data_IF_819991023609
#
_entry.id   IF_819991023609
#
_cell.length_a   1.000
_cell.length_b   1.000
_cell.length_c   1.000
_cell.angle_alpha   90.00
_cell.angle_beta   90.00
_cell.angle_gamma   90.00
#
_symmetry.space_group_name_H-M   'P 1'
#
loop_
_entity.id
_entity.type
_entity.pdbx_description
1 polymer ?
#
# COMPACT_ATOMS: atom_id res chain seq x y z
N UNK A 1 -9.28 15.05 22.55
CA UNK A 1 -9.43 14.51 23.40
C UNK A 1 -8.91 14.54 24.81
N UNK A 2 -7.81 13.98 24.57
CA UNK A 2 -6.32 13.78 25.71
C UNK A 2 -5.89 14.85 26.22
N UNK A 3 -5.87 16.32 25.28
CA UNK A 3 -5.53 17.77 26.17
C UNK A 3 -6.97 18.27 26.99
N UNK A 4 -8.17 17.82 26.84
CA UNK A 4 -9.33 18.28 27.23
C UNK A 4 -9.58 17.83 28.60
N UNK A 5 -9.05 16.03 28.77
CA UNK A 5 -8.74 15.26 29.59
C UNK A 5 -7.99 16.04 30.68
N UNK A 6 -6.94 16.31 30.46
CA UNK A 6 -5.51 16.83 31.18
C UNK A 6 -6.21 18.23 31.79
N UNK A 7 -6.78 19.00 31.21
CA UNK A 7 -7.59 19.96 31.63
C UNK A 7 -8.86 20.00 32.79
N UNK A 8 -8.94 18.88 32.83
CA UNK A 8 -9.96 18.25 33.52
C UNK A 8 -11.37 18.43 33.26
N UNK A 9 -11.86 18.00 31.90
CA UNK A 9 -13.35 18.33 31.52
C UNK A 9 -13.63 16.61 31.67
N UNK A 10 -14.90 17.12 32.06
CA UNK A 10 -15.66 16.21 32.85
C UNK A 10 -16.76 16.07 31.37
N UNK A 11 -16.78 14.38 30.86
CA UNK A 11 -17.27 13.48 30.16
C UNK A 11 -18.51 13.20 30.91
N UNK A 12 -19.86 12.51 30.16
CA UNK A 12 -20.83 11.51 30.36
C UNK A 12 -20.11 9.94 30.93
N UNK A 13 -19.98 9.40 31.55
CA UNK A 13 -19.37 7.63 31.56
C UNK A 13 -19.94 6.83 30.88
N UNK A 14 -21.10 7.32 30.16
CA UNK A 14 -21.92 6.19 29.33
C UNK A 14 -21.89 6.91 28.35
N UNK A 15 -20.60 7.88 27.71
CA UNK A 15 -21.24 8.65 26.54
C UNK A 15 -21.00 7.87 24.94
N UNK A 16 -20.33 6.57 25.23
CA UNK A 16 -20.37 5.96 24.45
C UNK A 16 -21.70 4.80 24.11
N UNK A 17 -21.86 4.11 25.03
CA UNK A 17 -22.82 2.99 24.96
C UNK A 17 -24.53 3.90 25.49
N UNK A 18 -24.54 5.04 25.77
CA UNK A 18 -26.08 5.40 25.94
C UNK A 18 -26.73 5.51 24.34
N UNK A 19 -28.18 6.18 24.68
CA UNK A 19 -29.22 6.52 23.32
C UNK A 19 -28.49 7.30 22.39
N UNK A 20 -27.73 8.39 23.03
CA UNK A 20 -27.48 9.31 22.49
C UNK A 20 -25.75 9.42 22.02
N UNK A 21 -25.24 8.21 22.53
CA UNK A 21 -23.99 8.11 22.41
C UNK A 21 -23.37 7.93 21.26
N UNK A 22 -21.85 7.40 21.20
CA UNK A 22 -21.10 7.48 20.10
C UNK A 22 -21.29 6.21 19.00
N UNK A 23 -21.89 5.15 19.65
CA UNK A 23 -22.18 4.34 18.46
C UNK A 23 -23.51 4.15 18.08
N UNK A 24 -24.64 4.28 19.04
CA UNK A 24 -25.59 4.90 18.29
C UNK A 24 -25.43 5.81 17.35
N UNK A 25 -25.25 6.87 17.50
CA UNK A 25 -24.99 8.07 16.72
C UNK A 25 -24.53 7.78 15.33
N UNK A 26 -23.40 6.55 15.74
CA UNK A 26 -22.37 6.32 14.25
C UNK A 26 -23.46 5.26 13.45
N UNK A 27 -24.23 4.91 13.83
CA UNK A 27 -24.99 3.52 13.21
C UNK A 27 -25.10 2.33 13.73
N UNK A 28 -24.42 2.25 14.92
CA UNK A 28 -23.94 0.50 15.62
C UNK A 28 -25.73 -0.20 16.18
N UNK A 29 -25.39 -0.66 15.67
CA UNK A 29 -27.13 -1.69 16.00
C UNK A 29 -26.70 -2.61 17.35
N UNK A 30 -27.83 -2.31 18.42
CA UNK A 30 -27.51 -2.53 19.85
C UNK A 30 -27.51 -4.00 19.82
N UNK A 31 -27.98 -4.49 18.83
CA UNK A 31 -28.54 -6.31 18.83
C UNK A 31 -27.15 -6.94 18.60
N UNK A 32 -26.01 -5.77 17.75
CA UNK A 32 -24.64 -6.29 18.13
C UNK A 32 -24.01 -5.86 19.16
N UNK A 33 -23.03 -6.64 19.86
CA UNK A 33 -21.83 -6.10 21.00
C UNK A 33 -21.08 -5.93 19.84
N UNK A 34 -20.45 -5.07 20.36
CA UNK A 34 -19.00 -4.59 19.73
C UNK A 34 -18.21 -5.43 19.69
N UNK A 35 -18.04 -6.44 18.83
CA UNK A 35 -16.87 -7.54 18.31
C UNK A 35 -15.63 -6.85 19.03
N UNK A 36 -15.11 -5.47 18.31
CA UNK A 36 -13.82 -4.74 18.70
C UNK A 36 -13.18 -5.21 20.26
N UNK A 37 -14.38 -5.16 20.88
CA UNK A 37 -13.45 -5.44 22.79
C UNK A 37 -14.02 -6.59 23.21
N UNK A 38 -14.56 -7.58 22.21
CA UNK A 38 -14.47 -8.87 22.87
C UNK A 38 -12.71 -9.29 22.59
N UNK A 39 -11.85 -10.34 23.97
CA UNK A 39 -10.87 -10.76 23.44
C UNK A 39 -9.64 -9.30 24.15
N UNK A 40 -10.16 -8.53 24.15
CA UNK A 40 -9.14 -7.39 24.96
C UNK A 40 -8.15 -7.98 25.60
N UNK A 41 -6.89 -7.60 25.13
CA UNK A 41 -5.36 -8.01 26.07
C UNK A 41 -5.58 -9.78 25.65
N UNK A 42 -6.12 -10.24 25.22
CA UNK A 42 -5.98 -11.36 24.61
C UNK A 42 -5.60 -11.44 23.30
N UNK A 43 -6.00 -11.25 22.44
CA UNK A 43 -6.09 -11.19 20.73
C UNK A 43 -5.84 -9.77 20.49
N UNK A 44 -4.43 -9.50 19.57
CA UNK A 44 -3.96 -8.43 18.97
C UNK A 44 -3.65 -8.26 17.14
N UNK A 45 -4.91 -7.04 16.84
CA UNK A 45 -4.53 -6.90 15.17
C UNK A 45 -3.39 -6.45 14.41
N UNK A 46 -2.32 -6.10 15.57
CA UNK A 46 -1.13 -5.01 15.11
C UNK A 46 0.04 -6.18 14.06
N UNK A 47 -0.18 -7.84 14.55
CA UNK A 47 0.54 -8.57 14.00
C UNK A 47 0.16 -8.89 12.50
N UNK A 48 -0.80 -8.37 11.96
CA UNK A 48 -1.94 -8.62 10.88
C UNK A 48 -1.51 -7.35 10.01
N UNK A 49 -0.35 -6.34 10.35
CA UNK A 49 -0.34 -4.94 9.55
C UNK A 49 -0.02 -5.90 8.19
N UNK A 50 -0.06 -5.29 6.82
CA UNK A 50 0.58 -5.02 5.73
C UNK A 50 1.27 -3.57 5.80
N UNK A 51 2.33 -4.09 4.73
CA UNK A 51 3.65 -3.01 4.72
C UNK A 51 3.13 -2.20 3.14
N UNK A 52 3.29 -1.25 3.01
CA UNK A 52 3.20 -0.64 2.00
C UNK A 52 4.32 0.28 1.08
N UNK A 53 5.13 -0.76 0.08
CA UNK A 53 6.39 -0.63 0.09
C UNK A 53 6.24 0.51 -1.56
N UNK A 54 5.06 0.33 -2.17
CA UNK A 54 5.21 1.41 -3.18
C UNK A 54 3.86 2.44 -2.81
N UNK A 55 4.84 3.26 -3.37
CA UNK A 55 3.48 5.20 -2.49
C UNK A 55 2.15 5.51 -3.44
N UNK A 56 1.32 4.37 -3.78
CA UNK A 56 0.24 4.16 -4.03
C UNK A 56 -0.80 3.52 -3.47
N UNK A 57 -2.00 3.24 -3.77
CA UNK A 57 -3.04 2.60 -3.36
C UNK A 57 -2.90 0.99 -2.85
N UNK A 58 -3.37 0.97 -1.83
CA UNK A 58 -2.61 -0.77 -1.76
C UNK A 58 -3.41 -1.92 -2.35
N UNK A 59 -4.55 -1.23 -3.23
CA UNK A 59 -5.26 -2.41 -4.05
C UNK A 59 -4.05 -2.48 -5.23
N UNK A 60 -3.34 -1.98 -5.58
CA UNK A 60 -2.04 -1.75 -6.45
C UNK A 60 -1.09 -2.53 -6.26
N UNK A 61 -0.75 -2.91 -4.93
CA UNK A 61 0.38 -3.61 -4.43
C UNK A 61 0.77 -4.84 -4.68
N UNK A 62 -0.69 -6.10 -4.77
CA UNK A 62 -0.41 -7.43 -4.96
C UNK A 62 0.20 -7.82 -6.54
N UNK A 63 -0.29 -6.79 -7.64
CA UNK A 63 0.39 -6.63 -8.79
C UNK A 63 1.51 -5.97 -9.21
N UNK A 64 2.02 -5.40 -8.45
CA UNK A 64 3.42 -4.23 -8.40
C UNK A 64 4.05 -5.19 -7.96
N UNK A 65 3.89 -6.07 -6.93
CA UNK A 65 4.77 -7.17 -6.28
C UNK A 65 4.74 -8.52 -7.49
N UNK A 66 4.04 -8.94 -7.82
CA UNK A 66 3.60 -9.96 -9.13
C UNK A 66 4.39 -9.32 -10.05
N UNK A 67 4.62 -8.06 -10.79
CA UNK A 67 4.92 -7.40 -11.65
C UNK A 67 6.86 -7.65 -11.37
N UNK A 68 7.37 -6.68 -10.24
CA UNK A 68 8.53 -6.97 -9.77
C UNK A 68 9.18 -8.00 -10.11
N UNK A 69 8.17 -9.47 -9.10
CA UNK A 69 8.77 -10.37 -9.60
C UNK A 69 9.38 -11.17 -10.51
N UNK A 70 8.23 -10.83 -11.92
CA UNK A 70 8.47 -10.79 -12.98
C UNK A 70 9.38 -10.58 -13.70
N UNK A 71 9.77 -9.35 -13.24
CA UNK A 71 11.25 -8.44 -14.01
C UNK A 71 12.60 -9.13 -13.81
N UNK A 72 12.58 -9.50 -11.84
CA UNK A 72 13.85 -10.47 -11.95
C UNK A 72 14.30 -11.10 -12.57
N UNK A 73 12.98 -11.79 -13.13
CA UNK A 73 13.28 -13.10 -14.12
C UNK A 73 13.61 -12.98 -15.62
N UNK A 74 13.14 -11.64 -15.92
CA UNK A 74 12.83 -11.37 -16.97
C UNK A 74 13.19 -10.21 -17.88
N UNK A 75 13.71 -9.81 -18.88
CA UNK A 75 14.20 -8.31 -18.95
C UNK A 75 12.78 -8.39 -19.73
N UNK A 76 12.26 -7.12 -20.00
CA UNK A 76 11.05 -6.83 -20.53
C UNK A 76 11.13 -5.67 -21.64
N UNK A 77 11.53 -5.71 -22.69
CA UNK A 77 11.30 -4.34 -23.56
C UNK A 77 10.52 -3.50 -23.85
N UNK A 78 9.80 -2.33 -23.22
CA UNK A 78 8.64 -1.67 -23.60
C UNK A 78 8.30 -1.95 -25.15
N UNK A 79 9.05 -1.63 -25.78
CA UNK A 79 8.49 -1.58 -27.32
C UNK A 79 7.61 -2.63 -27.85
N UNK A 80 8.53 -3.98 -27.29
CA UNK A 80 7.74 -5.57 -28.11
C UNK A 80 6.60 -5.60 -26.94
N UNK A 81 6.52 -5.28 -25.67
CA UNK A 81 5.15 -5.48 -25.40
C UNK A 81 3.78 -5.43 -25.79
N UNK A 82 3.43 -6.45 -26.65
CA UNK A 82 1.74 -6.12 -26.58
C UNK A 82 0.67 -6.05 -26.02
N UNK A 83 0.48 -6.49 -25.20
CA UNK A 83 -0.57 -6.77 -23.84
C UNK A 83 0.25 -7.21 -22.73
N UNK A 84 -0.10 -6.21 -21.83
CA UNK A 84 -0.30 -6.52 -20.14
C UNK A 84 -1.57 -6.49 -19.88
N UNK A 85 -2.11 -7.35 -19.05
CA UNK A 85 -3.28 -8.02 -18.72
C UNK A 85 -3.39 -8.08 -17.32
N UNK A 86 -3.82 -7.70 -16.09
CA UNK A 86 -3.98 -7.31 -14.65
C UNK A 86 -5.10 -8.14 -14.16
N UNK A 87 -5.52 -9.52 -13.84
CA UNK A 87 -6.45 -9.85 -13.02
C UNK A 87 -6.54 -9.12 -11.64
N UNK A 88 -7.38 -8.51 -10.80
CA UNK A 88 -7.67 -8.66 -9.94
C UNK A 88 -8.96 -8.44 -9.15
N UNK A 89 -9.62 -8.64 -7.96
CA UNK A 89 -10.84 -8.87 -7.03
C UNK A 89 -11.36 -7.26 -7.70
N UNK A 90 -12.66 -7.29 -8.05
CA UNK A 90 -13.55 -6.36 -8.06
C UNK A 90 -13.67 -5.67 -7.58
N UNK A 91 -13.88 -5.46 -5.90
CA UNK A 91 -14.19 -4.28 -5.31
C UNK A 91 -12.72 -3.42 -5.38
N UNK A 92 -11.63 -3.51 -6.07
CA UNK A 92 -10.17 -2.39 -6.07
C UNK A 92 -10.76 -1.64 -7.26
N UNK A 93 -11.71 -2.33 -8.41
CA UNK A 93 -11.89 -1.39 -9.43
C UNK A 93 -13.10 -0.35 -9.48
N UNK A 94 -13.77 -0.18 -8.12
CA UNK A 94 -14.10 1.01 -7.05
C UNK A 94 -13.05 1.75 -6.68
N UNK A 95 -12.23 1.35 -6.19
CA UNK A 95 -11.48 1.98 -5.65
C UNK A 95 -10.04 3.37 -6.29
N UNK A 96 -9.20 2.13 -7.23
CA UNK A 96 -8.50 2.52 -7.48
C UNK A 96 -7.83 2.02 -9.42
N UNK A 97 -8.88 2.17 -10.29
CA UNK A 97 -8.80 2.23 -11.69
C UNK A 97 -9.48 3.07 -12.34
N UNK A 98 -8.72 4.37 -11.95
CA UNK A 98 -8.65 5.68 -12.88
C UNK A 98 -7.69 4.75 -14.07
N UNK A 99 -8.63 4.99 -15.19
CA UNK A 99 -8.23 4.86 -16.74
C UNK A 99 -6.70 5.68 -17.36
N UNK A 100 -7.49 6.81 -17.01
CA UNK A 100 -6.57 7.96 -17.78
C UNK A 100 -6.19 9.17 -16.89
N UNK A 101 -5.51 8.86 -15.61
CA UNK A 101 -4.92 9.94 -14.63
C UNK A 101 -4.37 11.04 -15.53
N UNK A 102 -4.16 12.06 -14.61
CA UNK A 102 -4.56 13.63 -14.87
C UNK A 102 -3.58 14.49 -14.22
N UNK A 103 -3.46 13.62 -12.65
CA UNK A 103 -2.47 13.84 -11.58
C UNK A 103 -1.70 13.01 -10.98
N UNK A 104 -0.79 13.33 -10.22
CA UNK A 104 0.26 12.44 -10.32
C UNK A 104 -0.72 12.05 -8.34
N UNK A 105 -1.62 12.64 -8.08
CA UNK A 105 -2.68 12.11 -7.32
C UNK A 105 -3.75 11.23 -7.62
N UNK A 106 -3.84 11.14 -8.83
CA UNK A 106 -4.85 10.38 -10.09
C UNK A 106 -3.77 8.83 -10.28
N UNK A 107 -2.71 9.10 -10.75
CA UNK A 107 -1.79 8.01 -11.05
C UNK A 107 -1.56 7.46 -9.74
N UNK A 108 -1.52 7.48 -8.48
CA UNK A 108 -1.72 6.78 -7.74
C UNK A 108 -2.98 5.77 -7.47
N UNK A 109 -3.69 5.92 -7.92
CA UNK A 109 -4.86 5.06 -8.17
C UNK A 109 -5.16 4.50 -9.42
N UNK A 110 -4.24 4.40 -10.46
CA UNK A 110 -4.41 3.85 -11.96
C UNK A 110 -3.53 2.37 -11.62
N UNK A 111 -4.10 1.20 -12.19
CA UNK A 111 -3.48 0.41 -12.72
C UNK A 111 -2.35 0.26 -13.54
N UNK A 112 -3.54 0.82 -15.12
CA UNK A 112 -2.52 1.29 -16.20
C UNK A 112 -0.93 1.45 -15.95
N UNK A 113 -1.52 3.21 -15.58
CA UNK A 113 -0.15 3.91 -15.31
C UNK A 113 0.46 3.20 -14.51
N UNK A 114 0.53 2.82 -13.88
CA UNK A 114 1.58 2.32 -12.69
C UNK A 114 2.10 0.83 -13.35
N UNK A 115 1.43 0.62 -14.03
CA UNK A 115 2.06 -1.06 -14.94
C UNK A 115 3.23 -0.15 -15.62
N UNK A 116 3.17 0.73 -16.45
CA UNK A 116 4.05 1.43 -17.46
C UNK A 116 4.65 1.67 -16.69
N UNK A 117 5.18 2.93 -15.92
CA UNK A 117 5.71 3.38 -14.50
C UNK A 117 6.88 2.00 -14.26
N UNK A 118 6.19 1.20 -13.09
CA UNK A 118 7.16 0.01 -13.23
C UNK A 118 8.09 -1.01 -14.46
N UNK A 119 7.18 -0.73 -15.48
CA UNK A 119 7.99 -1.72 -16.99
C UNK A 119 9.02 -0.79 -17.39
N UNK A 120 8.70 0.63 -17.43
CA UNK A 120 9.62 1.92 -17.48
C UNK A 120 10.91 2.39 -16.81
N UNK A 121 11.20 1.03 -15.60
CA UNK A 121 11.76 0.77 -14.26
C UNK A 121 11.78 2.18 -13.55
N UNK A 122 10.30 2.95 -13.23
CA UNK A 122 10.33 4.32 -12.67
C UNK A 122 9.83 3.15 -10.86
N UNK A 123 10.88 4.09 -9.89
CA UNK A 123 10.73 3.45 -8.72
C UNK A 123 9.49 4.05 -8.16
N UNK A 124 8.54 3.24 -7.88
CA UNK A 124 6.80 3.19 -7.30
C UNK A 124 6.85 3.18 -6.28
N UNK A 125 7.84 3.21 -5.20
CA UNK A 125 8.38 3.29 -4.05
C UNK A 125 8.38 4.98 -3.64
N UNK A 126 8.48 5.68 -4.43
CA UNK A 126 8.98 7.14 -4.21
C UNK A 126 7.72 7.91 -4.48
N UNK A 127 7.39 8.69 -3.80
CA UNK A 127 6.65 10.18 -3.87
C UNK A 127 6.55 10.94 -5.27
N UNK A 128 7.42 10.94 -5.65
CA UNK A 128 8.19 11.76 -6.38
C UNK A 128 8.02 11.36 -8.02
N UNK A 129 8.09 10.29 -7.95
CA UNK A 129 7.99 9.36 -9.42
C UNK A 129 5.99 9.46 -9.63
N UNK A 130 5.36 9.83 -8.94
CA UNK A 130 3.55 10.51 -9.12
C UNK A 130 3.82 11.95 -9.12
N UNK A 131 4.39 12.61 -10.30
CA UNK A 131 4.15 13.99 -10.80
C UNK A 131 2.85 13.76 -11.70
N UNK A 132 2.45 15.02 -11.95
CA UNK A 132 1.10 15.27 -12.98
C UNK A 132 2.17 14.92 -14.20
N UNK A 133 3.51 15.34 -14.36
CA UNK A 133 3.74 15.11 -15.97
C UNK A 133 4.20 13.73 -16.30
N UNK A 134 4.16 12.47 -15.15
CA UNK A 134 3.91 11.16 -15.65
C UNK A 134 2.56 10.90 -16.41
N UNK A 135 2.11 11.62 -16.51
CA UNK A 135 0.46 11.46 -16.74
C UNK A 135 -0.06 11.70 -17.91
N UNK A 136 0.79 12.54 -18.89
CA UNK A 136 1.27 13.53 -20.27
C UNK A 136 2.52 12.50 -20.94
N UNK A 137 3.57 11.54 -19.97
CA UNK A 137 4.28 11.26 -20.86
C UNK A 137 3.99 10.07 -22.13
N UNK A 138 4.45 10.21 -23.64
CA UNK A 138 3.73 9.50 -24.24
C UNK A 138 4.51 7.88 -24.34
N UNK A 139 5.76 7.97 -23.56
CA UNK A 139 6.33 6.08 -22.63
C UNK A 139 5.27 5.76 -22.10
N UNK A 140 5.06 6.43 -21.07
CA UNK A 140 4.14 6.07 -20.09
C UNK A 140 2.27 5.81 -21.14
N UNK A 141 2.00 6.90 -21.38
CA UNK A 141 0.84 6.68 -21.84
C UNK A 141 0.67 5.29 -23.31
N UNK A 142 2.20 5.30 -24.07
CA UNK A 142 1.58 4.11 -25.05
C UNK A 142 1.78 2.38 -24.05
N UNK A 143 2.39 2.06 -23.24
CA UNK A 143 1.94 0.95 -22.24
C UNK A 143 1.03 0.78 -21.63
N UNK A 144 0.51 1.98 -21.17
CA UNK A 144 -0.70 2.36 -20.36
C UNK A 144 -1.65 1.73 -20.85
N UNK A 145 -1.95 2.64 -22.74
CA UNK A 145 -2.91 2.22 -23.68
C UNK A 145 -2.90 0.39 -24.01
N UNK A 146 -1.67 -0.38 -23.77
CA UNK A 146 -1.56 -2.07 -23.87
C UNK A 146 -2.24 -2.72 -22.79
N UNK A 147 -2.27 -1.83 -21.61
CA UNK A 147 -2.52 -2.53 -20.75
C UNK A 147 -4.28 -2.82 -20.34
N UNK A 148 -4.68 -4.03 -19.77
CA UNK A 148 -6.12 -4.29 -19.79
C UNK A 148 -6.11 -4.54 -18.03
N UNK A 149 -7.16 -4.11 -17.31
CA UNK A 149 -7.77 -4.62 -15.68
C UNK A 149 -8.60 -5.06 -16.06
N UNK A 150 -8.91 -6.40 -15.15
CA UNK A 150 -9.95 -7.74 -15.31
C UNK A 150 -10.43 -7.98 -14.08
N UNK A 151 -11.77 -7.82 -13.94
CA UNK A 151 -12.03 -8.45 -12.72
C UNK A 151 -12.48 -9.50 -12.35
N UNK A 152 -11.99 -10.47 -11.64
CA UNK A 152 -11.82 -12.08 -11.13
C UNK A 152 -12.47 -12.09 -9.69
N UNK A 153 -13.02 -12.49 -9.60
CA UNK A 153 -14.41 -12.93 -8.85
C UNK A 153 -13.38 -13.95 -7.83
N UNK A 154 -12.39 -14.91 -8.12
CA UNK A 154 -11.47 -16.00 -7.89
C UNK A 154 -10.55 -15.64 -6.83
N UNK A 155 -10.21 -14.39 -7.04
CA UNK A 155 -9.05 -14.06 -6.40
C UNK A 155 -9.51 -13.05 -5.43
N UNK A 156 -8.79 -13.06 -3.97
CA UNK A 156 -8.86 -12.16 -2.74
C UNK A 156 -8.70 -10.82 -3.13
N UNK A 157 -8.74 -10.03 -2.09
CA UNK A 157 -8.72 -8.54 -1.80
C UNK A 157 -7.07 -8.26 -1.77
N UNK A 158 -6.37 -9.39 -1.19
CA UNK A 158 -4.54 -9.62 -1.53
C UNK A 158 -3.96 -10.12 -2.45
N UNK A 159 -4.72 -10.46 -3.74
CA UNK A 159 -4.26 -11.24 -4.53
C UNK A 159 -4.57 -10.68 -5.93
N UNK A 160 -3.49 -10.62 -6.47
CA UNK A 160 -3.51 -10.36 -8.30
C UNK A 160 -2.50 -10.92 -9.20
N UNK A 161 -3.32 -11.77 -10.40
CA UNK A 161 -2.55 -12.26 -11.53
C UNK A 161 -2.12 -11.13 -12.55
N UNK A 162 -0.86 -11.43 -13.11
CA UNK A 162 -0.29 -10.17 -14.22
C UNK A 162 -0.47 -11.19 -15.23
N UNK A 163 -0.33 -11.20 -16.49
CA UNK A 163 0.56 -11.96 -17.66
C UNK A 163 0.50 -10.73 -18.80
N UNK A 164 1.67 -10.96 -19.29
CA UNK A 164 2.53 -9.94 -20.13
C UNK A 164 2.68 -11.22 -21.46
N UNK A 165 1.83 -10.44 -22.71
CA UNK A 165 2.72 -10.83 -24.06
C UNK A 165 3.85 -9.93 -24.32
N UNK A 166 4.56 -10.51 -24.69
CA UNK A 166 6.03 -9.53 -25.01
C UNK A 166 6.78 -10.72 -26.34
N UNK A 167 6.34 -10.03 -27.76
CA UNK A 167 6.78 -10.69 -28.71
C UNK A 167 5.85 -12.45 -28.40
N UNK A 168 6.86 -13.73 -28.99
CA UNK A 168 6.17 -15.28 -28.40
C UNK A 168 6.15 -15.36 -27.09
N UNK A 169 6.61 -14.93 -25.81
CA UNK A 169 5.79 -15.05 -24.68
C UNK A 169 4.82 -14.69 -24.34
N UNK A 170 4.59 -15.39 -23.78
CA UNK A 170 3.12 -15.44 -22.54
C UNK A 170 3.57 -15.77 -21.12
N UNK A 171 3.69 -14.11 -20.51
CA UNK A 171 4.75 -14.68 -18.89
C UNK A 171 3.65 -14.68 -18.19
N UNK A 172 3.18 -14.85 -16.95
CA UNK A 172 2.55 -15.01 -16.04
C UNK A 172 2.79 -14.96 -14.47
N UNK A 173 2.16 -14.82 -13.57
CA UNK A 173 2.94 -14.06 -12.16
C UNK A 173 1.27 -14.19 -11.13
N UNK A 174 1.07 -14.61 -9.97
CA UNK A 174 0.38 -14.12 -9.30
C UNK A 174 1.08 -13.80 -7.80
N UNK A 175 0.47 -12.70 -6.94
CA UNK A 175 1.31 -12.55 -5.95
C UNK A 175 0.13 -12.35 -5.01
N UNK A 176 0.33 -13.00 -3.54
CA UNK A 176 -0.65 -12.70 -2.47
C UNK A 176 0.14 -11.78 -1.19
N UNK A 177 -0.56 -10.60 -1.05
CA UNK A 177 0.01 -9.94 -0.15
C UNK A 177 -0.10 -10.86 1.34
N UNK A 178 -0.86 -12.07 1.47
CA UNK A 178 -1.33 -12.46 2.72
C UNK A 178 0.34 -13.34 2.57
N UNK A 179 0.53 -13.87 1.57
CA UNK A 179 2.37 -14.56 1.76
C UNK A 179 3.08 -14.18 3.02
N UNK A 180 4.00 -15.09 3.48
CA UNK A 180 4.66 -15.20 4.46
C UNK A 180 5.56 -14.49 3.49
N UNK A 181 6.14 -12.73 3.91
CA UNK A 181 7.54 -12.54 3.53
C UNK A 181 8.59 -12.92 4.16
N UNK A 182 9.75 -13.32 3.28
CA UNK A 182 11.31 -13.49 4.42
C UNK A 182 11.37 -12.68 4.92
N UNK A 183 11.87 -12.82 6.12
CA UNK A 183 12.49 -11.77 6.95
C UNK A 183 13.52 -10.66 6.36
N UNK A 184 14.65 -11.43 5.90
CA UNK A 184 15.92 -10.80 5.04
C UNK A 184 15.38 -9.40 3.87
N UNK A 185 14.64 -10.19 3.17
CA UNK A 185 13.42 -9.07 2.17
C UNK A 185 12.74 -8.43 2.81
N UNK A 186 12.08 -8.61 3.79
CA UNK A 186 10.89 -7.42 4.57
C UNK A 186 11.88 -6.29 4.62
N UNK A 187 13.40 -7.04 5.39
CA UNK A 187 14.24 -6.03 6.40
C UNK A 187 14.07 -4.78 5.21
N UNK A 188 14.96 -5.98 4.02
CA UNK A 188 15.60 -4.70 2.69
C UNK A 188 14.56 -3.65 2.43
N UNK A 189 13.34 -4.15 1.95
CA UNK A 189 11.80 -3.45 1.38
C UNK A 189 11.53 -2.38 2.58
N UNK A 190 11.29 -2.20 3.41
CA UNK A 190 11.34 -1.39 4.61
C UNK A 190 12.13 -0.46 4.44
N UNK A 191 13.64 -0.85 4.42
CA UNK A 191 14.75 -0.24 4.53
C UNK A 191 14.94 0.79 3.38
N UNK A 192 14.42 0.13 1.74
CA UNK A 192 14.49 0.53 0.92
C UNK A 192 13.31 2.25 0.89
N UNK A 193 11.95 1.73 1.82
CA UNK A 193 11.22 2.39 1.51
C UNK A 193 11.08 3.36 2.61
N UNK A 194 11.46 3.29 3.97
CA UNK A 194 11.97 4.24 4.94
C UNK A 194 12.96 5.54 4.29
N UNK A 195 13.84 5.14 3.19
CA UNK A 195 15.32 5.69 2.55
C UNK A 195 14.32 6.76 1.47
N UNK A 196 13.78 6.25 0.55
CA UNK A 196 12.51 6.49 -0.43
C UNK A 196 11.82 8.04 0.45
N UNK A 197 11.20 8.11 1.51
CA UNK A 197 10.02 9.10 2.55
C UNK A 197 10.99 9.76 3.42
N UNK A 198 12.24 9.41 3.58
CA UNK A 198 12.77 10.52 5.23
C UNK A 198 14.05 10.68 4.37
N UNK A 199 15.11 9.92 3.88
CA UNK A 199 16.70 9.95 3.44
C UNK A 199 17.41 9.17 4.18
N UNK A 200 18.55 8.62 3.19
CA UNK A 200 19.67 7.62 3.51
C UNK A 200 19.71 7.89 5.24
N UNK A 201 20.64 9.16 5.53
CA UNK A 201 21.03 9.58 6.69
C UNK A 201 19.90 9.25 7.67
N UNK A 202 18.80 9.94 7.41
CA UNK A 202 17.55 9.93 8.68
C UNK A 202 17.04 8.43 8.92
N UNK A 203 17.08 7.56 7.66
CA UNK A 203 16.94 5.93 7.75
C UNK A 203 17.72 5.57 8.55
N UNK A 204 19.05 5.62 8.53
CA UNK A 204 20.15 4.49 8.80
C UNK A 204 20.20 4.90 10.26
N UNK A 205 19.61 6.12 10.74
CA UNK A 205 19.51 6.33 12.32
C UNK A 205 18.71 5.91 12.71
N UNK A 206 17.64 6.03 12.17
CA UNK A 206 15.95 5.38 12.92
C UNK A 206 16.27 3.95 12.87
N UNK A 207 17.13 3.21 11.97
CA UNK A 207 17.43 1.95 11.96
C UNK A 207 18.75 1.34 13.22
N UNK A 208 19.53 2.71 13.67
CA UNK A 208 20.51 2.49 14.96
C UNK A 208 19.26 2.41 16.22
N UNK A 209 18.57 3.63 15.98
CA UNK A 209 17.77 3.60 17.60
C UNK A 209 16.65 2.16 17.32
N UNK A 210 16.28 1.64 16.86
CA UNK A 210 15.54 0.56 16.33
C UNK A 210 16.30 -0.70 17.30
N UNK A 211 17.27 -0.48 16.71
CA UNK A 211 18.08 -2.13 17.20
C UNK A 211 19.10 -1.63 18.02
N UNK A 212 19.10 -0.69 18.82
CA UNK A 212 20.02 -0.17 20.08
C UNK A 212 19.07 -0.93 21.70
N UNK A 213 19.80 -1.74 22.03
CA UNK A 213 19.74 -1.92 23.64
C UNK A 213 19.36 -1.15 24.64
N UNK A 214 18.43 -0.40 24.74
CA UNK A 214 18.21 1.06 25.36
C UNK A 214 16.41 0.92 25.45
N UNK A 215 16.24 1.42 27.05
CA UNK A 215 14.97 1.26 27.23
C UNK A 215 14.50 2.93 27.11
N UNK A 216 15.12 3.97 26.66
CA UNK A 216 14.78 5.06 25.89
C UNK A 216 14.51 4.96 24.45
N UNK A 217 14.45 4.02 23.64
CA UNK A 217 14.08 4.12 22.06
C UNK A 217 12.84 5.01 21.86
N UNK A 218 11.57 5.18 22.36
CA UNK A 218 10.57 6.42 22.18
C UNK A 218 10.88 7.51 21.79
N UNK A 219 11.71 8.37 23.59
CA UNK A 219 12.26 9.62 23.37
C UNK A 219 13.43 9.78 21.95
N UNK A 220 14.38 9.11 22.27
CA UNK A 220 15.11 8.91 21.17
C UNK A 220 14.75 9.19 19.83
N UNK A 221 13.68 8.09 19.57
CA UNK A 221 12.80 7.58 18.34
C UNK A 221 12.04 9.19 18.12
N UNK A 222 11.41 9.86 18.81
CA UNK A 222 11.20 11.14 18.43
C UNK A 222 11.44 12.27 18.62
N UNK A 223 12.75 12.56 19.17
CA UNK A 223 14.10 13.28 19.11
C UNK A 223 14.49 13.39 17.32
N UNK A 224 14.80 12.45 16.94
CA UNK A 224 15.13 12.19 15.69
C UNK A 224 13.86 12.27 14.79
N UNK A 225 13.21 12.42 14.65
CA UNK A 225 11.68 12.37 13.74
C UNK A 225 11.28 14.29 13.78
N UNK A 226 11.88 14.96 14.82
CA UNK A 226 11.41 16.42 14.82
C UNK A 226 12.56 17.11 14.43
N UNK A 227 13.50 16.70 14.56
CA UNK A 227 14.74 17.39 14.15
C UNK A 227 15.09 17.30 12.68
#
# INVERSE_FOLDING_TARGET
>A
AAKLSKLGFVSREDGIECEQGFFLTHGWDKKVPPIAIENLGTEFLFPEIKYKFHACCHGLHSFLEALDELKQENNFNPETIEEIAIETNPSWLKVCNIEKPKTGLESKFSYKLTAAMSIYGKDTSDLDTYSDDICFDDNMNNIRDKVRVIPNDQLSNTQSLISIKDGSRDIKNKHDLSDKIDNNLLETKILNKSVSLLSDSKSNQISKILNAPSENKVNALVDCLVS
#
